data_IF_008868107601
#
_entry.id   IF_008868107601
#
_cell.length_a   1.000
_cell.length_b   1.000
_cell.length_c   1.000
_cell.angle_alpha   90.00
_cell.angle_beta   90.00
_cell.angle_gamma   90.00
#
_symmetry.space_group_name_H-M   'P 1'
#
loop_
_entity.id
_entity.type
_entity.pdbx_description
1 polymer ?
#
# COMPACT_ATOMS: atom_id res chain seq x y z
N UNK A 1 10.45 7.58 14.87
CA UNK A 1 10.13 7.15 13.20
C UNK A 1 8.91 6.05 13.73
N UNK A 2 7.72 6.50 13.26
CA UNK A 2 6.83 5.59 13.06
C UNK A 2 6.54 4.71 11.46
N UNK A 3 5.75 3.60 12.39
CA UNK A 3 5.59 2.73 11.10
C UNK A 3 3.93 2.38 11.06
N UNK A 4 3.21 2.53 10.25
CA UNK A 4 1.40 2.48 10.07
C UNK A 4 0.92 1.23 9.19
N UNK A 5 0.72 0.74 10.02
CA UNK A 5 0.03 -0.52 8.88
C UNK A 5 -1.30 -0.16 8.06
N UNK A 6 -1.27 -0.18 6.73
CA UNK A 6 -2.70 0.49 5.94
C UNK A 6 -3.41 -0.68 6.26
N UNK A 7 -2.82 -1.96 5.95
CA UNK A 7 -3.93 -3.13 5.97
C UNK A 7 -4.80 -3.46 7.09
N UNK A 8 -4.53 -2.43 8.50
CA UNK A 8 -5.14 -2.12 9.26
C UNK A 8 -6.50 -2.35 9.21
N UNK A 9 -7.13 -1.62 8.75
CA UNK A 9 -8.31 -0.95 8.24
C UNK A 9 -9.31 -2.02 7.55
N UNK A 10 -8.80 -3.52 7.03
CA UNK A 10 -9.03 -3.94 5.90
C UNK A 10 -9.92 -4.98 6.67
N UNK A 11 -11.58 -5.01 6.18
CA UNK A 11 -12.14 -6.11 6.48
C UNK A 11 -11.95 -7.51 5.90
N UNK A 12 -12.57 -8.81 6.11
CA UNK A 12 -12.26 -9.99 5.48
C UNK A 12 -12.56 -9.75 4.41
N UNK A 13 -13.63 -9.35 3.60
CA UNK A 13 -14.27 -9.26 2.02
C UNK A 13 -13.50 -8.29 1.22
N UNK A 14 -12.96 -7.24 1.80
CA UNK A 14 -12.45 -6.17 1.10
C UNK A 14 -11.30 -6.22 0.26
N UNK A 15 -11.54 -6.51 -0.95
CA UNK A 15 -11.22 -6.54 -2.20
C UNK A 15 -10.47 -5.16 -3.12
N UNK A 16 -11.26 -4.04 -2.45
CA UNK A 16 -10.62 -2.70 -2.56
C UNK A 16 -11.45 -2.09 -1.57
N UNK A 17 -10.34 -0.98 -1.16
CA UNK A 17 -10.57 -0.60 -0.13
C UNK A 17 -9.66 1.04 -0.55
N UNK A 18 -10.66 2.12 -0.09
CA UNK A 18 -10.49 3.43 -0.02
C UNK A 18 -10.32 4.14 1.12
N UNK A 19 -8.92 4.77 1.50
CA UNK A 19 -8.56 5.29 2.51
C UNK A 19 -7.99 6.09 2.62
N UNK A 20 -8.23 7.60 3.50
CA UNK A 20 -7.18 8.72 3.12
C UNK A 20 -6.28 8.63 4.59
N UNK A 21 -4.93 8.88 4.53
CA UNK A 21 -3.98 8.78 5.86
C UNK A 21 -3.28 9.72 5.55
N UNK A 22 -2.49 10.26 6.68
CA UNK A 22 -1.28 11.53 7.02
C UNK A 22 -0.38 10.88 6.98
N UNK A 23 0.57 11.26 5.86
CA UNK A 23 1.85 10.38 6.43
C UNK A 23 3.02 11.12 5.35
N UNK A 24 4.08 11.73 6.77
CA UNK A 24 4.96 12.34 7.11
C UNK A 24 4.06 13.66 7.44
N UNK A 25 3.14 14.34 7.88
CA UNK A 25 2.46 15.15 7.97
C UNK A 25 1.62 16.10 6.70
N UNK A 26 1.62 14.78 6.03
CA UNK A 26 0.54 15.14 4.78
C UNK A 26 -0.13 14.43 4.60
N UNK A 27 -1.75 14.47 3.87
CA UNK A 27 -2.60 13.89 3.77
C UNK A 27 -3.12 13.29 2.18
N UNK A 28 -2.72 11.65 2.06
CA UNK A 28 -3.09 11.12 0.94
C UNK A 28 -4.46 10.39 0.72
N UNK A 29 -4.85 9.99 -0.10
CA UNK A 29 -5.98 9.15 -0.28
C UNK A 29 -4.76 8.06 -1.20
N UNK A 30 -5.63 6.47 -0.56
CA UNK A 30 -4.73 5.11 -1.01
C UNK A 30 -5.66 4.78 -1.49
N UNK A 31 -6.04 4.27 -2.61
CA UNK A 31 -7.13 2.96 -2.96
C UNK A 31 -6.10 1.48 -3.19
N UNK A 32 -6.94 0.91 -2.49
CA UNK A 32 -5.94 -0.72 -2.89
C UNK A 32 -7.47 -1.79 -3.59
N UNK A 33 -6.80 -2.44 -4.24
CA UNK A 33 -7.52 -3.06 -4.89
C UNK A 33 -6.92 -4.52 -5.68
N UNK A 34 -7.69 -5.31 -5.96
CA UNK A 34 -6.90 -6.47 -6.69
C UNK A 34 -7.35 -6.33 -8.22
N UNK A 35 -6.88 -7.25 -8.66
CA UNK A 35 -7.06 -7.21 -10.23
C UNK A 35 -7.29 -8.98 -10.41
N UNK A 36 -8.43 -9.60 -10.50
CA UNK A 36 -8.34 -11.02 -11.01
C UNK A 36 -7.70 -11.65 -11.87
N UNK A 37 -7.19 -11.15 -12.82
CA UNK A 37 -6.65 -11.59 -14.26
C UNK A 37 -5.61 -11.56 -13.64
N UNK A 38 -4.71 -11.52 -13.23
CA UNK A 38 -3.30 -11.89 -12.34
C UNK A 38 -2.93 -12.12 -10.98
N UNK A 39 -4.29 -12.07 -9.99
CA UNK A 39 -4.21 -12.36 -9.12
C UNK A 39 -3.37 -11.38 -7.92
N UNK A 40 -3.17 -10.11 -8.62
CA UNK A 40 -2.20 -9.31 -7.73
C UNK A 40 -3.28 -8.09 -7.05
N UNK A 41 -2.29 -7.57 -6.17
CA UNK A 41 -2.65 -6.23 -5.54
C UNK A 41 -2.10 -4.91 -5.92
N UNK A 42 -2.87 -3.96 -6.42
CA UNK A 42 -2.51 -2.47 -6.85
C UNK A 42 -2.99 -1.41 -5.24
N UNK A 43 -2.02 0.16 -5.98
CA UNK A 43 -2.37 0.37 -5.08
C UNK A 43 -2.10 1.87 -5.79
N UNK A 44 -3.38 2.49 -6.27
CA UNK A 44 -3.38 4.59 -6.94
C UNK A 44 -3.06 5.33 -5.49
N UNK A 45 -2.85 6.02 -5.70
CA UNK A 45 -2.03 6.92 -4.59
C UNK A 45 -2.53 8.17 -4.94
N UNK A 46 -3.22 9.19 -4.31
CA UNK A 46 -4.13 10.23 -5.08
C UNK A 46 -3.81 11.40 -3.84
N UNK A 47 -3.58 12.67 -4.03
CA UNK A 47 -3.20 13.51 -2.84
C UNK A 47 -4.59 13.91 -2.31
N UNK A 48 -4.30 15.27 -1.41
CA UNK A 48 -5.77 15.50 -0.08
C UNK A 48 -6.78 16.17 -1.29
N UNK A 49 -6.83 16.65 -2.37
CA UNK A 49 -7.49 17.31 -3.18
C UNK A 49 -8.17 16.25 -4.04
N UNK A 50 -7.88 14.84 -4.60
CA UNK A 50 -8.02 13.84 -5.21
C UNK A 50 -7.48 13.75 -6.37
N UNK A 51 -6.52 13.94 -6.59
CA UNK A 51 -5.58 14.45 -8.04
C UNK A 51 -4.98 13.11 -8.17
N UNK A 52 -4.67 12.33 -8.88
CA UNK A 52 -3.91 11.16 -8.72
C UNK A 52 -2.31 11.80 -9.08
N UNK A 53 -1.61 10.65 -7.99
CA UNK A 53 -0.12 11.13 -8.22
C UNK A 53 0.37 10.13 -9.05
N UNK A 54 0.14 8.74 -8.63
CA UNK A 54 1.10 7.55 -9.16
C UNK A 54 -0.62 6.26 -9.53
N UNK A 55 -1.17 5.67 -10.52
CA UNK A 55 -1.94 4.96 -10.26
C UNK A 55 -1.21 3.52 -11.08
N UNK A 56 -1.56 2.17 -10.29
CA UNK A 56 -0.93 1.02 -10.70
C UNK A 56 -0.05 0.61 -10.01
N UNK A 57 0.42 0.80 -9.35
CA UNK A 57 1.34 0.52 -8.11
C UNK A 57 0.99 -0.96 -8.09
N UNK A 58 2.39 -2.34 -8.37
CA UNK A 58 1.49 -3.63 -7.90
C UNK A 58 2.59 -3.36 -6.35
N UNK A 59 1.70 -4.76 -5.38
CA UNK A 59 2.45 -4.71 -4.47
C UNK A 59 3.21 -5.83 -4.18
N UNK A 60 4.58 -5.06 -4.16
CA UNK A 60 5.31 -6.62 -4.21
C UNK A 60 5.79 -6.81 -2.90
N UNK A 61 5.83 -7.75 -2.36
CA UNK A 61 7.05 -7.85 -0.70
C UNK A 61 8.36 -8.11 -1.16
N UNK A 62 8.69 -6.84 -0.21
CA UNK A 62 10.57 -6.18 0.02
C UNK A 62 11.29 -5.39 -0.48
N UNK A 63 10.33 -4.58 -1.32
CA UNK A 63 10.61 -3.32 -1.96
C UNK A 63 10.40 -1.87 -1.14
N UNK A 64 10.69 -1.07 -1.47
CA UNK A 64 10.29 0.69 -1.37
C UNK A 64 9.43 0.72 -2.47
N UNK A 65 8.27 0.45 -2.36
CA UNK A 65 7.39 0.35 -3.55
C UNK A 65 7.02 2.05 -3.98
N UNK A 66 8.11 3.38 -3.37
CA UNK A 66 7.66 4.59 -3.61
C UNK A 66 8.71 4.93 -4.40
N UNK A 67 10.11 3.97 -4.58
CA UNK A 67 11.10 4.46 -4.89
C UNK A 67 11.44 4.76 -6.18
N UNK A 68 10.80 4.24 -7.16
CA UNK A 68 10.43 4.69 -8.87
C UNK A 68 10.35 5.61 -8.90
N UNK A 69 9.04 6.56 -8.30
CA UNK A 69 8.44 7.37 -8.31
C UNK A 69 8.74 8.66 -7.43
N UNK A 70 10.39 8.67 -6.65
CA UNK A 70 10.48 9.67 -5.88
C UNK A 70 10.44 10.86 -6.63
N UNK A 71 10.68 11.02 -7.45
CA UNK A 71 10.82 12.55 -9.14
C UNK A 71 9.23 13.25 -9.31
N UNK A 72 8.15 12.11 -8.29
CA UNK A 72 6.88 12.50 -8.21
C UNK A 72 6.50 13.31 -6.29
N UNK A 73 5.35 13.47 -6.32
CA UNK A 73 5.17 14.10 -5.10
C UNK A 73 4.63 13.24 -4.08
N UNK A 74 5.50 11.58 -4.02
CA UNK A 74 4.79 10.74 -3.53
C UNK A 74 5.42 10.93 -1.66
N UNK A 75 4.74 10.47 -0.61
CA UNK A 75 5.45 10.16 0.68
C UNK A 75 6.61 10.27 0.83
N UNK A 76 7.25 10.56 1.87
CA UNK A 76 8.72 10.92 2.34
C UNK A 76 9.01 9.83 2.29
N UNK A 77 8.63 9.11 3.04
CA UNK A 77 9.08 7.97 3.76
C UNK A 77 8.89 6.05 2.94
N UNK A 78 8.87 5.00 3.39
CA UNK A 78 9.20 4.00 2.67
C UNK A 78 7.66 3.13 2.80
N UNK A 79 7.21 3.22 1.62
CA UNK A 79 5.80 1.99 1.87
C UNK A 79 6.27 0.28 1.10
N UNK A 80 6.25 -0.12 2.16
CA UNK A 80 6.61 -1.75 1.76
C UNK A 80 5.79 -2.20 1.88
N UNK A 81 5.49 -4.15 2.04
CA UNK A 81 4.82 -5.15 2.08
C UNK A 81 5.33 -6.01 2.52
N UNK A 82 5.38 -6.78 3.69
CA UNK A 82 5.88 -7.72 4.48
C UNK A 82 4.86 -8.89 4.66
N UNK A 83 5.44 -10.24 3.98
CA UNK A 83 4.66 -11.07 4.25
C UNK A 83 5.42 -12.08 5.60
N UNK A 84 4.12 -12.15 6.48
CA UNK A 84 4.04 -12.47 8.04
C UNK A 84 4.09 -14.05 7.70
N UNK A 85 3.67 -14.82 6.96
CA UNK A 85 3.16 -16.30 7.08
C UNK A 85 4.46 -16.66 6.44
N UNK A 86 5.38 -16.41 5.74
CA UNK A 86 6.38 -17.43 5.16
C UNK A 86 7.24 -16.63 4.16
N UNK A 87 7.80 -16.67 3.08
CA UNK A 87 8.84 -16.97 2.32
C UNK A 87 8.78 -15.78 1.51
N UNK A 88 8.31 -14.73 2.12
CA UNK A 88 8.51 -13.27 1.60
C UNK A 88 8.01 -13.09 -0.31
N UNK A 89 7.13 -14.37 0.02
CA UNK A 89 5.98 -13.82 -1.99
C UNK A 89 5.44 -12.77 -1.98
N UNK A 90 4.84 -12.23 -2.96
CA UNK A 90 4.21 -10.88 -3.17
C UNK A 90 2.45 -11.57 -2.77
N UNK A 91 1.69 -10.65 -2.16
CA UNK A 91 0.73 -10.90 -2.07
C UNK A 91 -0.06 -11.65 -2.72
N UNK A 92 -0.83 -12.75 -2.55
CA UNK A 92 -2.43 -13.28 -3.17
C UNK A 92 -3.33 -12.66 -3.11
N UNK A 93 -4.76 -13.17 -3.83
CA UNK A 93 -5.92 -12.53 -3.01
C UNK A 93 -5.99 -12.31 -1.54
N UNK A 94 -6.05 -13.00 -1.41
CA UNK A 94 -6.75 -13.10 0.36
C UNK A 94 -5.41 -12.81 1.19
N UNK A 95 -4.46 -12.40 1.10
CA UNK A 95 -3.19 -12.23 2.02
C UNK A 95 -3.78 -11.30 2.55
N UNK A 96 -4.27 -10.10 2.43
CA UNK A 96 -4.20 -9.46 3.64
C UNK A 96 -5.76 -9.49 4.46
N UNK A 97 -6.84 -10.44 3.55
CA UNK A 97 -7.79 -10.87 4.59
C UNK A 97 -7.23 -11.91 5.65
N UNK A 98 -6.21 -12.63 5.22
CA UNK A 98 -6.05 -13.67 6.02
C UNK A 98 -4.70 -13.68 7.07
N UNK A 99 -4.55 -12.24 6.74
CA UNK A 99 -3.31 -11.57 8.02
C UNK A 99 -2.21 -12.12 7.25
N UNK A 100 -1.77 -12.70 6.27
CA UNK A 100 -0.26 -13.48 5.88
C UNK A 100 0.31 -12.63 5.61
N UNK A 101 0.26 -11.53 4.96
CA UNK A 101 0.86 -9.78 4.47
C UNK A 101 -0.02 -8.92 5.25
N UNK A 102 0.73 -7.50 5.03
CA UNK A 102 0.18 -6.22 5.34
C UNK A 102 1.20 -5.40 4.52
N UNK A 103 0.41 -4.19 4.48
CA UNK A 103 1.53 -3.37 3.62
C UNK A 103 1.56 -1.91 5.20
N UNK A 104 2.81 -1.87 4.90
CA UNK A 104 3.12 -0.48 5.89
C UNK A 104 4.38 0.73 5.01
N UNK A 105 3.71 1.77 5.70
CA UNK A 105 4.42 2.94 5.79
C UNK A 105 4.93 3.19 6.72
N UNK A 106 6.82 3.37 6.66
CA UNK A 106 7.82 3.85 7.58
C UNK A 106 7.73 5.51 7.58
N UNK A 107 7.60 6.28 8.28
CA UNK A 107 7.71 7.48 8.15
C UNK A 107 9.37 8.02 8.01
N UNK A 108 9.54 9.09 7.33
CA UNK A 108 10.50 9.29 6.91
C UNK A 108 11.70 10.26 8.24
N UNK A 109 10.63 10.66 8.87
CA UNK A 109 11.38 11.30 10.37
C UNK A 109 11.07 10.65 11.98
#
# INVERSE_FOLDING_TARGET
MAIIEITAQFREEDKHTSQTLTLDGVRFRLDTYTNKADGRWYLDLFDDAGAPIVLGIGLATGLDLLYPYRYLDVPAGILFVNDLAGPQEDPGLDAFKDKAAALYYQEAA
#
